data_IF_756959833285
#
_entry.id   IF_756959833285
#
_cell.length_a   1.000
_cell.length_b   1.000
_cell.length_c   1.000
_cell.angle_alpha   90.00
_cell.angle_beta   90.00
_cell.angle_gamma   90.00
#
_symmetry.space_group_name_H-M   'P 1'
#
loop_
_entity.id
_entity.type
_entity.pdbx_description
1 polymer ?
#
# COMPACT_ATOMS: atom_id res chain seq x y z
N UNK A 1 13.29 24.77 5.80
CA UNK A 1 12.34 25.88 6.44
C UNK A 1 11.76 25.17 7.31
N UNK A 2 11.81 25.78 8.96
CA UNK A 2 11.42 24.99 9.70
C UNK A 2 9.37 25.36 9.58
N UNK A 3 8.78 24.57 9.83
CA UNK A 3 7.51 24.73 9.57
C UNK A 3 6.80 25.02 11.01
N UNK A 4 5.87 26.35 11.23
CA UNK A 4 5.49 26.73 12.17
C UNK A 4 4.01 25.99 13.28
N UNK A 5 4.77 25.83 14.45
CA UNK A 5 3.85 24.86 15.34
C UNK A 5 2.26 24.67 14.96
N UNK A 6 1.83 25.97 14.28
CA UNK A 6 0.22 26.22 13.72
C UNK A 6 0.33 25.10 12.65
N UNK A 7 0.99 24.86 11.20
CA UNK A 7 0.87 24.40 10.65
C UNK A 7 1.39 23.15 10.56
N UNK A 8 2.06 22.84 11.91
CA UNK A 8 1.71 21.34 12.34
C UNK A 8 0.57 20.54 12.92
N UNK A 9 -0.28 21.56 13.07
CA UNK A 9 -1.47 21.07 14.05
C UNK A 9 -2.52 20.65 13.04
N UNK A 10 -2.21 21.95 12.06
CA UNK A 10 -3.33 22.20 10.66
C UNK A 10 -3.03 20.48 10.31
N UNK A 11 -1.48 19.97 9.73
CA UNK A 11 -1.39 18.88 9.17
C UNK A 11 -1.79 17.95 10.00
N UNK A 12 -1.84 17.78 10.90
CA UNK A 12 -1.91 16.70 11.90
C UNK A 12 -3.89 16.47 12.14
N UNK A 13 -4.24 17.56 12.25
CA UNK A 13 -5.84 17.77 12.32
C UNK A 13 -6.39 17.20 10.76
N UNK A 14 -5.69 17.68 9.62
CA UNK A 14 -6.19 17.41 8.41
C UNK A 14 -5.76 15.77 8.00
N UNK A 15 -5.01 15.05 8.87
CA UNK A 15 -4.45 13.63 8.62
C UNK A 15 -5.58 13.04 9.26
N UNK A 16 -5.53 12.75 10.36
CA UNK A 16 -6.61 12.80 11.43
C UNK A 16 -7.98 12.69 10.51
N UNK A 17 -8.44 13.54 9.66
CA UNK A 17 -9.86 13.58 9.23
C UNK A 17 -9.80 12.37 7.96
N UNK A 18 -8.49 12.16 7.42
CA UNK A 18 -8.90 11.57 6.45
C UNK A 18 -8.55 10.34 6.57
N UNK A 19 -7.74 9.87 7.84
CA UNK A 19 -7.56 8.95 8.38
C UNK A 19 -9.19 8.19 9.01
N UNK A 20 -10.16 8.63 9.77
CA UNK A 20 -11.40 8.52 10.03
C UNK A 20 -12.32 8.00 8.69
N UNK A 21 -12.03 9.31 7.60
CA UNK A 21 -12.74 8.83 6.19
C UNK A 21 -12.32 7.52 5.37
N UNK A 22 -11.32 7.24 5.94
CA UNK A 22 -10.68 6.02 5.24
C UNK A 22 -11.18 4.21 6.73
N UNK A 23 -11.28 4.90 7.50
CA UNK A 23 -11.86 3.87 8.62
C UNK A 23 -13.10 3.40 8.68
N UNK A 24 -13.60 4.67 8.40
CA UNK A 24 -15.54 4.61 7.85
C UNK A 24 -15.45 3.69 6.65
N UNK A 25 -14.52 3.74 5.22
CA UNK A 25 -14.60 2.69 4.51
C UNK A 25 -13.72 1.32 4.14
N UNK A 26 -13.14 1.58 5.05
CA UNK A 26 -12.72 0.17 5.40
C UNK A 26 -13.29 -0.66 6.60
N UNK A 27 -13.83 -0.25 7.29
CA UNK A 27 -14.34 -0.69 8.31
C UNK A 27 -15.56 -2.31 8.13
N UNK A 28 -16.05 -2.03 7.02
CA UNK A 28 -17.00 -3.31 7.01
C UNK A 28 -16.62 -4.43 5.76
N UNK A 29 -15.04 -4.26 5.95
CA UNK A 29 -14.23 -5.36 5.16
C UNK A 29 -13.25 -5.50 5.88
N UNK A 30 -12.41 -5.04 6.43
CA UNK A 30 -11.25 -5.29 7.37
C UNK A 30 -11.29 -5.15 8.53
N UNK A 31 -10.66 -5.74 9.78
CA UNK A 31 -10.16 -5.15 10.94
C UNK A 31 -9.47 -3.57 11.11
N UNK A 32 -10.21 -2.60 11.27
CA UNK A 32 -9.15 -1.82 11.00
C UNK A 32 -9.07 -0.53 12.36
N UNK A 33 -8.34 0.21 12.54
CA UNK A 33 -8.87 1.11 13.77
C UNK A 33 -7.78 2.89 13.67
N UNK A 34 -8.38 3.56 14.35
CA UNK A 34 -6.82 4.72 14.03
C UNK A 34 -5.62 4.36 14.76
N UNK A 35 -4.95 3.07 15.95
CA UNK A 35 -3.72 2.29 15.94
C UNK A 35 -3.23 1.53 14.57
N UNK A 36 -3.89 1.46 14.18
CA UNK A 36 -3.11 0.53 12.35
C UNK A 36 -2.55 1.95 11.38
N UNK A 37 -2.98 2.96 11.95
CA UNK A 37 -2.37 3.84 10.73
C UNK A 37 -0.62 4.61 11.95
N UNK A 38 0.05 4.66 10.97
CA UNK A 38 1.26 5.44 12.11
C UNK A 38 0.99 6.87 12.38
N UNK A 39 1.98 7.48 13.12
CA UNK A 39 1.83 8.70 13.67
C UNK A 39 2.45 9.81 12.51
N UNK A 40 1.84 10.66 12.28
CA UNK A 40 1.93 11.57 10.73
C UNK A 40 3.59 11.71 10.49
N UNK A 41 5.08 12.05 11.24
CA UNK A 41 6.04 11.72 11.35
C UNK A 41 6.49 10.60 11.17
N UNK A 42 5.95 9.40 11.10
CA UNK A 42 6.65 8.31 11.12
C UNK A 42 6.12 7.63 9.71
N UNK A 43 5.04 7.91 9.60
CA UNK A 43 4.67 7.25 8.10
C UNK A 43 5.44 8.49 7.17
N UNK A 44 5.79 9.71 6.93
CA UNK A 44 6.30 10.13 6.24
C UNK A 44 7.89 9.53 5.99
N UNK A 45 8.26 9.20 7.50
CA UNK A 45 9.49 8.82 7.31
C UNK A 45 9.65 7.06 6.60
N UNK A 46 8.48 6.16 6.89
CA UNK A 46 8.63 5.11 6.25
C UNK A 46 8.23 5.20 4.87
N UNK A 47 7.49 6.07 4.32
CA UNK A 47 7.53 5.98 2.75
C UNK A 47 8.79 6.28 2.41
N UNK A 48 9.69 7.50 3.22
CA UNK A 48 10.94 7.82 2.33
C UNK A 48 12.02 6.41 2.08
N UNK A 49 11.61 5.52 3.24
CA UNK A 49 12.84 4.61 3.46
C UNK A 49 12.06 3.45 2.95
N UNK A 50 10.97 3.20 2.69
CA UNK A 50 10.09 2.29 1.61
C UNK A 50 10.48 2.95 -0.54
N UNK A 51 10.86 3.86 -0.28
CA UNK A 51 11.13 4.68 -1.96
C UNK A 51 12.93 3.60 -2.09
N UNK A 52 13.56 4.58 -1.35
CA UNK A 52 14.39 3.92 -0.79
C UNK A 52 14.98 2.19 -0.80
N UNK A 53 14.04 1.39 -0.67
CA UNK A 53 13.99 -0.43 -0.69
C UNK A 53 13.38 -0.29 -2.14
N UNK A 54 12.50 0.57 -2.89
CA UNK A 54 11.96 0.00 -4.24
C UNK A 54 13.22 0.39 -5.26
N UNK A 55 13.89 1.66 -5.13
CA UNK A 55 15.14 2.04 -5.84
C UNK A 55 16.27 0.66 -5.68
N UNK A 56 16.13 0.45 -4.33
CA UNK A 56 17.95 -1.02 -4.66
C UNK A 56 17.60 -2.55 -4.93
N UNK A 57 15.80 -2.57 -4.83
CA UNK A 57 15.24 -3.80 -5.69
C UNK A 57 15.52 -4.20 -6.56
N UNK A 58 16.37 -5.42 -6.88
CA UNK A 58 16.70 -6.09 -7.97
C UNK A 58 15.70 -6.68 -8.83
N UNK A 59 15.04 -6.85 -8.61
CA UNK A 59 13.91 -8.07 -8.65
C UNK A 59 12.59 -7.85 -9.16
N UNK A 60 12.61 -6.94 -10.31
CA UNK A 60 11.51 -6.34 -10.75
C UNK A 60 10.97 -6.63 -12.20
N UNK A 61 9.90 -7.58 -12.27
CA UNK A 61 9.18 -8.13 -13.38
C UNK A 61 8.23 -7.47 -14.04
N UNK A 62 8.49 -6.72 -15.27
CA UNK A 62 7.67 -6.15 -16.11
C UNK A 62 6.39 -6.72 -16.33
N UNK A 63 5.33 -6.25 -16.56
CA UNK A 63 4.04 -7.26 -17.20
C UNK A 63 2.81 -6.10 -17.54
N UNK A 64 1.88 -6.44 -18.18
CA UNK A 64 0.77 -5.58 -18.88
C UNK A 64 1.37 -4.68 -20.02
N UNK A 65 0.96 -3.74 -20.53
CA UNK A 65 1.08 -2.61 -21.67
C UNK A 65 0.75 -1.26 -21.34
N UNK A 66 0.24 -0.55 -22.39
CA UNK A 66 -0.03 0.93 -21.76
C UNK A 66 -1.95 0.58 -21.70
N UNK A 67 -2.42 -0.52 -21.52
CA UNK A 67 -4.03 -0.66 -20.85
C UNK A 67 -3.99 -0.55 -19.71
N UNK A 68 -4.27 0.52 -19.52
CA UNK A 68 -4.43 0.40 -17.79
C UNK A 68 -5.40 -0.42 -17.27
N UNK A 69 -6.57 -0.47 -18.07
CA UNK A 69 -7.58 -1.62 -17.38
C UNK A 69 -7.56 -2.87 -17.16
N UNK A 70 -7.22 -3.43 -18.52
CA UNK A 70 -6.38 -4.48 -18.62
C UNK A 70 -4.72 -4.85 -17.16
N UNK A 71 -4.09 -3.70 -17.05
CA UNK A 71 -3.18 -4.16 -16.42
C UNK A 71 -3.57 -4.04 -14.85
N UNK A 72 -4.91 -3.45 -14.35
CA UNK A 72 -5.54 -3.69 -13.25
C UNK A 72 -6.10 -5.00 -12.78
N UNK A 73 -6.66 -5.59 -14.13
CA UNK A 73 -7.57 -7.06 -14.33
C UNK A 73 -5.74 -8.48 -14.09
N UNK A 74 -5.10 -7.86 -14.83
CA UNK A 74 -3.70 -8.59 -14.38
C UNK A 74 -3.16 -8.83 -13.07
N UNK A 75 -3.68 -7.06 -12.82
CA UNK A 75 -2.03 -7.14 -10.85
C UNK A 75 -3.62 -7.83 -10.00
N UNK A 76 -4.77 -7.92 -9.99
CA UNK A 76 -5.70 -9.13 -8.97
C UNK A 76 -5.23 -10.04 -9.63
N UNK A 77 -5.14 -10.61 -10.94
CA UNK A 77 -5.00 -12.09 -10.80
C UNK A 77 -3.28 -12.37 -10.52
N UNK A 78 -2.33 -11.44 -10.73
CA UNK A 78 -1.33 -12.02 -10.21
C UNK A 78 -1.17 -12.02 -8.35
N UNK A 79 -1.51 -10.97 -8.35
CA UNK A 79 -1.71 -10.82 -6.47
C UNK A 79 -2.34 -11.97 -6.07
N UNK A 80 -3.33 -12.33 -6.24
CA UNK A 80 -4.22 -13.98 -5.65
C UNK A 80 -3.35 -14.83 -6.42
N UNK A 81 -2.80 -15.54 -7.77
CA UNK A 81 -1.69 -16.07 -7.54
C UNK A 81 -0.41 -16.28 -6.39
N UNK A 82 -0.17 -15.06 -6.80
CA UNK A 82 1.22 -14.50 -5.50
C UNK A 82 0.92 -15.27 -4.30
N UNK A 83 -0.13 -14.83 -3.87
CA UNK A 83 -1.03 -15.15 -2.16
C UNK A 83 -0.84 -16.43 -2.06
N UNK A 84 -1.67 -17.49 -3.40
CA UNK A 84 -1.72 -19.11 -3.16
C UNK A 84 -0.18 -19.64 -2.78
N UNK A 85 1.11 -18.75 -3.48
CA UNK A 85 2.28 -19.75 -3.67
C UNK A 85 3.07 -19.62 -2.81
N UNK A 86 3.00 -18.27 -1.42
CA UNK A 86 4.20 -17.59 -1.10
C UNK A 86 3.31 -17.69 0.41
N UNK A 87 4.24 -17.93 1.50
CA UNK A 87 4.33 -17.57 2.87
C UNK A 87 4.82 -16.75 3.50
N UNK A 88 3.87 -15.79 3.49
CA UNK A 88 4.41 -14.64 4.76
C UNK A 88 5.05 -14.85 5.87
N UNK A 89 6.02 -13.83 6.17
CA UNK A 89 6.74 -14.16 7.42
C UNK A 89 5.66 -14.12 8.55
N UNK A 90 5.08 -12.81 8.41
CA UNK A 90 3.89 -12.09 9.14
C UNK A 90 2.82 -11.75 8.98
N UNK A 91 1.36 -12.36 9.75
CA UNK A 91 -0.04 -11.82 9.60
C UNK A 91 -0.59 -11.25 9.32
N UNK A 92 0.47 -9.82 9.37
CA UNK A 92 0.03 -8.55 9.40
C UNK A 92 0.78 -7.62 8.43
N UNK A 93 0.31 -6.63 7.69
CA UNK A 93 1.11 -5.88 6.48
C UNK A 93 0.62 -4.81 6.34
N UNK A 94 1.22 -3.65 6.09
CA UNK A 94 0.57 -2.32 5.81
C UNK A 94 0.57 -2.33 4.42
N UNK A 95 -0.80 -1.80 3.98
CA UNK A 95 -1.38 -1.42 2.40
C UNK A 95 -1.72 0.11 2.66
N UNK A 96 -0.80 1.00 1.47
CA UNK A 96 -0.89 1.81 1.22
C UNK A 96 -2.03 2.54 0.80
N UNK A 97 -2.69 3.68 1.78
CA UNK A 97 -3.55 4.23 0.48
C UNK A 97 -3.48 5.40 0.37
N UNK A 98 -3.77 6.11 -0.66
CA UNK A 98 -3.56 7.46 -1.16
C UNK A 98 -5.08 8.21 -1.12
N UNK A 99 -4.89 9.53 -0.08
CA UNK A 99 -6.10 10.15 0.52
C UNK A 99 -5.99 11.44 0.81
N UNK A 100 -6.22 12.34 0.23
CA UNK A 100 -6.39 13.83 0.90
C UNK A 100 -4.93 14.29 -0.20
N UNK A 101 -4.70 13.68 -0.81
CA UNK A 101 -3.34 14.02 -1.51
C UNK A 101 -1.63 13.64 -0.62
N UNK A 102 -2.09 12.59 0.28
CA UNK A 102 -1.32 11.90 1.11
C UNK A 102 -0.85 10.45 0.91
N UNK A 103 0.00 9.74 1.43
CA UNK A 103 0.02 8.07 1.28
C UNK A 103 -0.30 8.30 2.89
N UNK A 104 -1.33 7.37 3.09
CA UNK A 104 -1.15 6.56 4.66
C UNK A 104 -1.10 4.94 4.80
N UNK A 105 -0.21 4.69 5.71
CA UNK A 105 0.25 2.97 5.25
C UNK A 105 -0.25 2.37 6.41
N UNK A 106 -1.61 1.77 6.23
CA UNK A 106 -2.35 1.18 7.33
C UNK A 106 -2.18 -0.29 7.82
N UNK A 107 -1.81 -0.41 8.96
CA UNK A 107 -1.18 -2.50 9.18
C UNK A 107 -2.98 -2.63 9.43
N UNK A 108 -2.60 -4.03 8.39
CA UNK A 108 -4.34 -5.23 8.11
C UNK A 108 -3.89 -6.33 8.48
N UNK A 109 -4.71 -6.89 8.62
CA UNK A 109 -4.41 -8.57 8.30
C UNK A 109 -4.27 -8.96 7.40
N UNK A 110 -3.35 -9.44 6.44
CA UNK A 110 -2.92 -10.32 5.66
C UNK A 110 -3.76 -10.85 4.97
N UNK A 111 -4.46 -11.87 5.62
CA UNK A 111 -5.85 -12.96 5.11
C UNK A 111 -7.00 -12.35 4.97
N UNK A 112 -7.22 -11.26 5.44
CA UNK A 112 -7.94 -10.62 5.19
C UNK A 112 -8.45 -9.43 3.93
N UNK A 113 -6.99 -8.86 3.73
CA UNK A 113 -6.51 -8.32 2.80
C UNK A 113 -6.84 -9.06 1.54
N UNK A 114 -6.21 -10.17 1.22
CA UNK A 114 -6.26 -11.00 -0.13
C UNK A 114 -7.73 -11.29 -0.36
N UNK A 115 -8.68 -11.76 1.15
CA UNK A 115 -9.83 -12.12 0.85
C UNK A 115 -10.79 -10.98 -0.28
N UNK A 116 -10.40 -9.53 0.18
CA UNK A 116 -11.10 -8.36 -0.48
C UNK A 116 -10.20 -7.73 -1.11
N UNK A 117 -9.35 -8.27 -2.12
CA UNK A 117 -8.28 -8.14 -2.18
C UNK A 117 -8.87 -6.47 -3.47
N UNK A 118 -9.95 -6.95 -3.93
CA UNK A 118 -10.45 -6.13 -5.52
C UNK A 118 -10.96 -4.45 -4.76
N UNK A 119 -11.67 -4.87 -3.58
CA UNK A 119 -12.29 -3.72 -3.20
C UNK A 119 -11.34 -2.85 -2.34
N UNK A 120 -10.72 -3.50 -1.80
CA UNK A 120 -8.83 -2.43 -1.09
C UNK A 120 -8.39 -2.01 -2.12
N UNK A 121 -8.10 -2.98 -2.90
CA UNK A 121 -7.38 -2.21 -4.23
C UNK A 121 -7.90 -1.04 -4.71
N UNK A 122 -9.55 -0.92 -4.47
CA UNK A 122 -10.00 0.42 -5.18
C UNK A 122 -9.88 1.33 -4.30
N UNK A 123 -10.10 0.92 -3.06
CA UNK A 123 -10.42 2.04 -2.10
C UNK A 123 -8.74 2.99 -1.86
N UNK A 124 -7.86 1.65 -1.67
CA UNK A 124 -5.97 2.11 -1.98
C UNK A 124 -5.95 2.92 -2.95
N UNK A 125 -7.07 3.92 -3.76
CA UNK A 125 -6.91 3.73 -5.59
C UNK A 125 -5.68 3.21 -6.69
N UNK A 126 -5.67 2.21 -6.37
CA UNK A 126 -5.10 1.20 -7.15
C UNK A 126 -5.67 0.79 -9.04
N UNK A 127 -6.76 0.54 -8.22
CA UNK A 127 -7.87 0.18 -10.08
C UNK A 127 -7.80 1.11 -10.26
N UNK A 128 -7.95 2.70 -9.50
CA UNK A 128 -8.55 3.89 -10.28
C UNK A 128 -7.66 3.95 -10.63
N UNK A 129 -6.18 3.66 -10.79
CA UNK A 129 -5.03 4.63 -11.70
C UNK A 129 -4.68 5.69 -11.02
N UNK A 130 -4.67 6.03 -9.64
CA UNK A 130 -3.92 7.10 -8.72
C UNK A 130 -2.93 6.57 -7.96
N UNK A 131 -2.57 5.43 -7.30
CA UNK A 131 -1.76 5.00 -6.82
C UNK A 131 -0.77 3.90 -7.22
N UNK A 132 0.24 3.14 -6.58
CA UNK A 132 0.43 1.73 -6.58
C UNK A 132 0.05 0.85 -5.73
N UNK A 133 0.35 -0.31 -5.62
CA UNK A 133 0.18 -1.79 -5.17
C UNK A 133 1.31 -1.53 -4.24
N UNK A 134 1.03 -1.37 -3.06
CA UNK A 134 2.04 -1.28 -2.26
C UNK A 134 1.82 -2.18 -0.62
N UNK A 135 1.95 -3.51 -0.55
CA UNK A 135 1.72 -4.08 0.75
C UNK A 135 2.95 -4.49 1.16
N UNK A 136 3.57 -4.13 2.77
CA UNK A 136 4.84 -4.41 3.13
C UNK A 136 5.12 -4.72 4.41
N UNK A 137 5.95 -4.94 5.17
CA UNK A 137 6.30 -5.44 6.48
C UNK A 137 5.97 -3.99 7.06
N UNK A 138 6.37 -4.01 8.89
CA UNK A 138 6.55 -2.85 9.41
C UNK A 138 8.35 -2.47 9.35
N UNK A 139 9.12 -3.24 8.89
CA UNK A 139 10.44 -3.10 9.18
C UNK A 139 11.15 -3.27 7.94
N UNK A 140 10.04 -2.87 6.42
CA UNK A 140 10.35 -3.68 5.43
C UNK A 140 11.10 -4.54 4.86
N UNK A 141 11.26 -5.74 5.83
CA UNK A 141 11.80 -7.08 5.37
C UNK A 141 11.07 -7.73 4.06
N UNK A 142 9.85 -7.27 4.16
CA UNK A 142 8.97 -8.19 2.90
C UNK A 142 8.62 -7.11 2.44
N UNK A 143 7.73 -7.31 1.00
CA UNK A 143 7.17 -6.36 0.38
C UNK A 143 6.63 -7.05 -0.82
N UNK A 144 5.34 -6.60 -1.26
CA UNK A 144 4.88 -7.09 -3.09
C UNK A 144 4.33 -5.71 -3.33
N UNK A 145 4.85 -5.13 -4.05
CA UNK A 145 4.67 -3.93 -5.01
C UNK A 145 4.08 -4.35 -6.50
N UNK A 146 3.16 -3.64 -6.80
CA UNK A 146 3.20 -3.42 -7.95
C UNK A 146 3.31 -1.84 -8.81
N UNK A 147 3.95 -1.02 -9.24
CA UNK A 147 4.38 0.02 -9.32
C UNK A 147 4.04 0.25 -11.36
N UNK A 148 3.20 1.37 -11.18
CA UNK A 148 2.65 1.77 -12.30
C UNK A 148 3.10 3.01 -13.08
N UNK A 149 4.10 2.61 -14.34
CA UNK A 149 4.90 3.54 -15.07
C UNK A 149 3.51 3.63 -16.18
N UNK A 150 4.74 4.57 -17.28
CA UNK A 150 3.65 5.09 -18.08
C UNK A 150 3.66 4.00 -19.06
N UNK A 151 4.63 2.99 -19.23
CA UNK A 151 4.21 2.06 -20.36
C UNK A 151 3.93 0.67 -20.22
N UNK A 152 4.23 0.14 -19.03
CA UNK A 152 3.65 -1.01 -18.41
C UNK A 152 3.63 -1.03 -16.86
N UNK A 153 3.14 -2.04 -16.16
CA UNK A 153 3.29 -2.09 -14.65
C UNK A 153 4.89 -2.78 -14.25
N UNK A 154 4.91 -2.59 -13.25
CA UNK A 154 6.54 -3.33 -12.58
C UNK A 154 6.25 -4.33 -11.18
N UNK A 155 5.52 -5.10 -11.61
CA UNK A 155 5.89 -6.68 -9.98
C UNK A 155 7.12 -6.61 -9.26
N UNK A 156 7.11 -6.35 -8.05
CA UNK A 156 8.56 -6.22 -7.21
C UNK A 156 8.03 -6.93 -5.97
N UNK A 157 8.75 -8.04 -5.48
CA UNK A 157 8.48 -9.39 -4.06
C UNK A 157 9.93 -9.22 -3.70
N UNK A 158 10.50 -9.13 -2.34
CA UNK A 158 11.04 -9.86 -1.58
C UNK A 158 10.61 -10.07 -0.27
N UNK A 159 11.84 -10.63 0.28
CA UNK A 159 11.70 -11.22 2.05
C UNK A 159 10.15 -11.74 2.36
N UNK A 160 9.84 -12.84 0.96
CA UNK A 160 8.85 -14.22 1.42
C UNK A 160 9.37 -15.56 1.05
N UNK A 161 8.70 -16.32 1.39
CA UNK A 161 9.36 -17.95 0.67
C UNK A 161 8.28 -18.49 0.10
N UNK A 162 8.40 -19.21 -0.88
CA UNK A 162 7.33 -19.70 -1.78
C UNK A 162 7.58 -21.04 -0.80
N UNK A 163 6.12 -21.49 -0.86
CA UNK A 163 5.21 -22.59 -0.18
C UNK A 163 5.85 -24.18 -0.73
#
# INVERSE_FOLDING_TARGET
>A
MNKSRIEILKMKAKRTGSRKELIDELSNIVTVSMDSFMEPESNDLFCKNLFNTLTQTSNIKNFGSTNYEENGRLSIVLLKETAKTIKFPVDQGRLFFSKGGKFEAAKLNIAELFENLEELSTISRFLTGYADFVLVGDNLEFGIVIERTEYHYEFSMWGVSTI
#
